data_IF_270920798692
#
_entry.id   IF_270920798692
#
_cell.length_a   1.000
_cell.length_b   1.000
_cell.length_c   1.000
_cell.angle_alpha   90.00
_cell.angle_beta   90.00
_cell.angle_gamma   90.00
#
_symmetry.space_group_name_H-M   'P 1'
#
loop_
_entity.id
_entity.type
_entity.pdbx_description
1 polymer ?
#
# COMPACT_ATOMS: atom_id res chain seq x y z
N UNK A 1 -1.76 -5.68 18.37
CA UNK A 1 -0.92 -5.22 17.91
C UNK A 1 -1.59 -5.65 16.13
N UNK A 2 -1.40 -4.71 15.59
CA UNK A 2 -2.37 -4.44 14.35
C UNK A 2 -1.23 -5.84 12.88
N UNK A 3 -2.05 -6.52 12.07
CA UNK A 3 -1.18 -7.41 11.52
C UNK A 3 -1.81 -7.13 9.96
N UNK A 4 -0.96 -6.57 8.90
CA UNK A 4 -1.16 -6.86 7.52
C UNK A 4 -1.02 -7.37 7.09
N UNK A 5 -1.48 -8.22 6.18
CA UNK A 5 -1.71 -9.26 5.45
C UNK A 5 -1.21 -8.96 4.06
N UNK A 6 -0.02 -9.28 3.10
CA UNK A 6 0.45 -8.65 2.24
C UNK A 6 0.42 -10.20 1.23
N UNK A 7 0.50 -9.69 -0.42
CA UNK A 7 0.27 -11.12 -1.10
C UNK A 7 1.75 -11.13 -1.47
N UNK A 8 2.23 -12.35 -1.45
CA UNK A 8 3.90 -13.03 -1.81
C UNK A 8 4.88 -11.85 -2.92
N UNK A 9 4.32 -11.41 -3.78
CA UNK A 9 4.73 -10.52 -4.53
C UNK A 9 5.32 -9.03 -4.23
N UNK A 10 4.82 -9.07 -2.61
CA UNK A 10 5.15 -7.69 -1.89
C UNK A 10 6.62 -7.84 -1.02
N UNK A 11 6.72 -9.21 -0.55
CA UNK A 11 7.33 -9.65 0.40
C UNK A 11 9.04 -8.89 -0.05
N UNK A 12 9.65 -9.19 -1.01
CA UNK A 12 10.76 -8.46 -1.54
C UNK A 12 11.04 -7.06 -1.57
N UNK A 13 9.79 -6.42 -2.04
CA UNK A 13 9.77 -4.92 -1.78
C UNK A 13 9.49 -4.60 -0.44
N UNK A 14 9.12 -4.94 0.19
CA UNK A 14 9.28 -4.78 1.63
C UNK A 14 10.27 -5.23 2.68
N UNK A 15 11.16 -6.13 1.77
CA UNK A 15 12.18 -6.36 2.55
C UNK A 15 13.31 -5.72 2.16
N UNK A 16 13.62 -5.13 1.39
CA UNK A 16 14.52 -4.30 0.58
C UNK A 16 14.32 -3.00 1.09
N UNK A 17 13.14 -2.48 1.24
CA UNK A 17 12.64 -1.24 2.08
C UNK A 17 11.96 -0.43 0.62
N UNK A 18 11.68 -0.64 -0.64
CA UNK A 18 11.19 -0.19 -1.87
C UNK A 18 9.80 -0.05 -1.74
N UNK A 19 9.46 -0.94 -0.94
CA UNK A 19 8.00 -0.66 -0.76
C UNK A 19 7.83 -0.23 1.10
N UNK A 20 7.22 1.50 0.80
CA UNK A 20 7.37 2.33 1.91
C UNK A 20 5.75 2.27 2.40
N UNK A 21 5.00 2.42 2.04
CA UNK A 21 3.52 2.74 1.72
C UNK A 21 2.57 1.32 1.63
N UNK A 22 1.59 1.25 2.30
CA UNK A 22 0.45 0.15 2.23
C UNK A 22 -1.23 1.00 2.20
N UNK A 23 -1.77 0.42 0.89
CA UNK A 23 -3.22 0.81 1.40
C UNK A 23 -3.63 -0.11 1.46
N UNK A 24 -5.00 -0.11 2.45
CA UNK A 24 -6.05 -0.52 3.28
C UNK A 24 -7.11 0.01 2.85
N UNK A 25 -7.93 -0.84 2.02
CA UNK A 25 -9.53 -0.10 2.33
C UNK A 25 -10.02 -0.15 3.81
N UNK A 26 -11.05 1.11 3.32
CA UNK A 26 -11.21 1.87 4.93
C UNK A 26 -12.57 1.27 5.42
N UNK A 27 -13.15 -0.36 4.75
CA UNK A 27 -14.45 -0.93 5.28
C UNK A 27 -14.66 -1.39 6.40
N UNK A 28 -12.89 -1.59 7.13
CA UNK A 28 -12.88 -2.62 8.69
C UNK A 28 -11.34 -2.47 9.54
N UNK A 29 -10.58 -2.07 8.44
CA UNK A 29 -9.34 -1.96 8.76
C UNK A 29 -9.02 -0.77 9.96
N UNK A 30 -8.35 -1.10 11.54
CA UNK A 30 -7.82 -0.03 12.10
C UNK A 30 -6.66 0.83 11.88
N UNK A 31 -7.09 2.05 11.63
CA UNK A 31 -6.17 3.00 11.48
C UNK A 31 -5.31 3.43 12.12
N UNK A 32 -4.20 2.73 11.90
CA UNK A 32 -2.74 2.57 12.81
C UNK A 32 -2.50 4.05 13.22
N UNK A 33 -2.17 4.65 14.69
CA UNK A 33 -1.36 5.38 15.02
C UNK A 33 0.08 5.54 14.66
N UNK A 34 0.63 6.57 14.88
CA UNK A 34 2.61 7.25 14.29
C UNK A 34 2.95 6.61 15.41
N UNK A 35 3.94 5.83 15.54
CA UNK A 35 4.81 5.18 16.39
C UNK A 35 4.10 3.90 16.93
N UNK A 36 3.37 3.51 16.42
CA UNK A 36 2.87 1.86 16.19
C UNK A 36 3.71 0.92 15.58
N UNK A 37 4.01 -0.25 16.48
CA UNK A 37 4.78 -0.99 15.52
C UNK A 37 3.36 -2.12 15.03
N UNK A 38 3.59 -2.88 13.40
CA UNK A 38 2.96 -3.46 12.49
C UNK A 38 3.13 -4.92 12.50
N UNK A 39 2.98 -5.98 12.38
CA UNK A 39 3.48 -7.31 12.19
C UNK A 39 3.12 -7.02 10.79
N UNK A 40 4.16 -7.69 9.68
CA UNK A 40 3.96 -7.40 8.47
C UNK A 40 3.75 -8.97 7.85
N UNK A 41 2.94 -9.44 7.46
CA UNK A 41 2.50 -11.27 7.21
C UNK A 41 2.04 -11.42 5.99
N UNK A 42 2.38 -12.85 5.55
CA UNK A 42 2.41 -13.12 4.09
C UNK A 42 2.78 -14.90 4.31
N UNK A 43 1.70 -15.51 3.88
CA UNK A 43 1.39 -16.92 3.59
C UNK A 43 1.15 -17.28 4.90
N UNK A 44 0.39 -16.39 5.96
CA UNK A 44 0.59 -17.15 7.51
C UNK A 44 1.89 -16.35 8.73
N UNK A 45 2.70 -16.21 7.51
CA UNK A 45 4.07 -15.96 8.14
C UNK A 45 4.24 -14.89 8.29
N UNK A 46 5.13 -14.49 9.52
CA UNK A 46 5.42 -13.33 10.20
C UNK A 46 6.71 -12.56 9.24
N UNK A 47 7.04 -11.80 8.31
CA UNK A 47 7.94 -11.28 7.29
C UNK A 47 8.79 -10.11 8.08
N UNK A 48 7.97 -9.63 8.85
CA UNK A 48 8.76 -8.77 9.54
C UNK A 48 7.88 -7.47 10.44
N UNK A 49 8.81 -6.66 11.36
CA UNK A 49 7.98 -5.88 11.77
C UNK A 49 8.18 -4.51 11.58
N UNK A 50 7.68 -3.28 11.43
CA UNK A 50 7.12 -2.36 11.04
C UNK A 50 6.69 -1.31 11.83
N UNK A 51 7.29 -0.19 12.12
CA UNK A 51 7.03 1.08 12.70
C UNK A 51 5.78 2.14 11.71
N UNK A 52 4.98 2.74 12.30
CA UNK A 52 4.08 3.83 11.52
C UNK A 52 4.61 4.64 11.43
N UNK A 53 4.61 5.83 10.53
CA UNK A 53 5.24 7.10 10.47
C UNK A 53 4.34 7.79 10.15
N UNK A 54 2.92 7.57 9.27
CA UNK A 54 1.75 7.96 9.31
C UNK A 54 0.90 7.31 8.71
N UNK A 55 -0.49 7.54 8.98
CA UNK A 55 -1.64 7.48 7.99
C UNK A 55 -2.61 8.30 7.60
N UNK A 56 -3.21 8.11 6.27
CA UNK A 56 -4.15 9.26 5.84
C UNK A 56 -5.06 9.04 4.59
N UNK A 57 -5.94 9.26 4.85
CA UNK A 57 -6.85 9.06 3.76
C UNK A 57 -6.80 9.62 2.17
N UNK A 58 -6.85 8.73 1.41
CA UNK A 58 -6.42 8.79 0.09
C UNK A 58 -7.45 8.44 -0.83
N UNK A 59 -7.66 8.96 -1.76
CA UNK A 59 -8.93 8.43 -2.76
C UNK A 59 -7.44 8.20 -3.94
N UNK A 60 -7.77 7.11 -4.40
CA UNK A 60 -7.48 6.25 -5.63
C UNK A 60 -8.25 5.97 -6.33
N UNK A 61 -8.18 6.69 -7.77
CA UNK A 61 -8.98 6.79 -9.34
C UNK A 61 -8.16 5.91 -10.00
N UNK A 62 -8.48 4.69 -10.71
CA UNK A 62 -8.09 4.55 -11.77
C UNK A 62 -8.81 4.51 -13.21
N UNK A 63 -7.91 5.52 -13.53
CA UNK A 63 -8.07 6.03 -14.95
C UNK A 63 -8.45 5.24 -15.90
N UNK A 64 -9.10 6.00 -17.29
CA UNK A 64 -9.82 5.17 -18.14
C UNK A 64 -8.56 4.16 -18.76
N UNK A 65 -7.75 5.16 -19.11
CA UNK A 65 -6.34 4.25 -19.73
C UNK A 65 -5.57 3.12 -18.80
N UNK A 66 -6.31 2.98 -17.47
CA UNK A 66 -5.78 2.09 -16.49
C UNK A 66 -5.21 2.49 -15.68
N UNK A 67 -4.21 3.96 -15.54
CA UNK A 67 -3.54 4.12 -14.48
C UNK A 67 -3.83 4.74 -13.04
N UNK A 68 -3.23 4.03 -12.17
CA UNK A 68 -4.10 4.64 -10.60
C UNK A 68 -2.87 5.65 -10.00
N UNK A 69 -3.86 6.28 -9.76
CA UNK A 69 -3.66 7.57 -9.64
C UNK A 69 -3.92 8.21 -7.76
N UNK A 70 -3.04 8.55 -6.95
CA UNK A 70 -3.49 9.01 -5.75
C UNK A 70 -4.28 10.12 -6.00
N UNK A 71 -5.34 10.52 -5.13
CA UNK A 71 -5.71 12.21 -4.81
C UNK A 71 -5.71 12.15 -3.20
N UNK A 72 -5.14 13.05 -2.66
CA UNK A 72 -4.95 13.79 -1.70
C UNK A 72 -5.37 15.23 -1.91
N UNK A 73 -6.55 15.41 -0.98
CA UNK A 73 -7.25 16.62 -1.12
C UNK A 73 -7.02 17.62 -1.71
N UNK A 74 -7.17 17.21 -3.13
CA UNK A 74 -7.26 18.41 -3.76
C UNK A 74 -6.24 18.95 -4.67
N UNK A 75 -4.78 17.87 -4.34
CA UNK A 75 -4.15 18.16 -5.47
C UNK A 75 -3.34 17.21 -5.77
N UNK A 76 -3.74 17.24 -7.00
CA UNK A 76 -2.72 16.33 -7.72
C UNK A 76 -1.05 16.48 -8.38
N UNK A 77 -0.56 15.80 -8.05
CA UNK A 77 0.91 16.27 -8.84
C UNK A 77 2.63 15.49 -7.61
N UNK A 78 2.32 14.28 -7.07
CA UNK A 78 3.18 13.42 -6.88
C UNK A 78 3.45 12.54 -8.00
N UNK A 79 4.46 12.07 -8.59
CA UNK A 79 4.75 11.55 -9.34
C UNK A 79 4.09 10.23 -9.20
N UNK A 80 3.04 9.51 -10.13
CA UNK A 80 2.62 9.06 -9.95
C UNK A 80 3.39 7.38 -9.91
N UNK A 81 4.06 7.15 -11.04
CA UNK A 81 5.23 6.32 -10.92
C UNK A 81 5.80 6.02 -9.16
N UNK A 82 6.24 7.21 -8.90
CA UNK A 82 7.19 7.13 -7.28
C UNK A 82 5.99 6.63 -5.92
N UNK A 83 4.68 7.20 -6.60
CA UNK A 83 3.65 6.70 -5.37
C UNK A 83 3.51 4.70 -5.50
N UNK A 84 3.35 4.64 -6.50
CA UNK A 84 3.48 3.23 -7.08
C UNK A 84 4.57 2.28 -6.75
N UNK A 85 5.68 3.11 -6.69
CA UNK A 85 6.58 2.29 -6.34
C UNK A 85 6.84 2.38 -4.78
N UNK A 86 6.36 3.08 -3.99
CA UNK A 86 6.76 3.73 -2.89
C UNK A 86 5.51 2.25 -2.50
N UNK A 87 4.31 1.88 -3.06
CA UNK A 87 3.34 1.15 -2.84
C UNK A 87 3.78 -0.53 -3.23
N UNK A 88 5.37 -0.11 -3.78
CA UNK A 88 5.66 -2.24 -4.23
C UNK A 88 5.54 -2.20 -5.64
N UNK A 89 5.22 -1.40 -6.26
CA UNK A 89 4.87 -1.32 -7.71
C UNK A 89 5.89 -1.08 -8.78
N UNK A 90 5.91 -1.50 -9.97
CA UNK A 90 6.89 -1.24 -10.86
C UNK A 90 6.87 0.36 -11.36
N UNK A 91 5.51 0.44 -12.08
CA UNK A 91 4.90 1.91 -12.68
C UNK A 91 3.53 1.75 -12.24
N UNK A 92 2.65 2.55 -12.21
CA UNK A 92 0.94 3.39 -12.12
C UNK A 92 -0.11 2.20 -12.89
N UNK A 93 0.91 1.66 -13.83
CA UNK A 93 -0.31 1.04 -14.58
C UNK A 93 -0.50 -0.31 -14.04
N UNK A 94 0.80 -0.86 -13.63
CA UNK A 94 0.67 -2.17 -13.05
C UNK A 94 0.24 -2.09 -11.11
N UNK A 95 0.55 -0.52 -10.90
CA UNK A 95 -0.61 -0.46 -9.65
C UNK A 95 -1.92 -0.97 -10.11
N UNK A 96 -2.32 0.01 -11.04
CA UNK A 96 -4.07 0.00 -11.39
C UNK A 96 -4.44 -1.48 -12.11
N UNK A 97 -3.80 -2.44 -12.73
CA UNK A 97 -4.11 -3.60 -13.07
C UNK A 97 -4.40 -4.40 -12.06
N UNK A 98 -3.40 -4.55 -11.39
CA UNK A 98 -3.71 -4.92 -9.80
C UNK A 98 -5.14 -4.57 -8.48
N UNK A 99 -4.83 -3.52 -8.61
CA UNK A 99 -6.15 -2.83 -8.23
C UNK A 99 -7.09 -3.21 -8.67
N UNK A 100 -7.62 -3.35 -10.10
CA UNK A 100 -8.68 -3.62 -10.58
C UNK A 100 -9.08 -4.77 -10.09
N UNK A 101 -8.12 -6.09 -10.12
CA UNK A 101 -7.93 -7.19 -9.87
C UNK A 101 -8.22 -7.55 -8.60
N UNK A 102 -7.85 -7.32 -7.64
CA UNK A 102 -7.39 -6.85 -6.57
C UNK A 102 -9.48 -7.24 -5.74
N UNK A 103 -9.03 -5.49 -5.50
CA UNK A 103 -10.07 -4.81 -4.94
C UNK A 103 -11.51 -4.18 -5.93
N UNK A 104 -11.49 -4.97 -6.84
CA UNK A 104 -12.95 -4.96 -8.11
C UNK A 104 -13.05 -3.38 -8.31
N UNK A 105 -12.21 -2.89 -8.67
CA UNK A 105 -12.25 -1.36 -9.01
C UNK A 105 -12.34 -1.22 -10.53
N UNK A 106 -13.59 -0.63 -11.17
CA UNK A 106 -13.55 -0.03 -12.38
C UNK A 106 -12.61 0.99 -13.04
N UNK A 107 -12.62 0.92 -14.06
CA UNK A 107 -12.17 2.21 -14.82
C UNK A 107 -12.76 3.67 -14.75
N UNK A 108 -12.22 4.29 -14.84
CA UNK A 108 -13.04 5.91 -14.30
C UNK A 108 -13.37 5.82 -12.83
N UNK A 109 -13.31 5.05 -11.73
CA UNK A 109 -14.18 4.83 -10.56
C UNK A 109 -12.53 5.20 -9.45
N UNK A 110 -13.16 6.23 -8.44
CA UNK A 110 -12.59 6.83 -7.31
C UNK A 110 -12.70 5.97 -6.18
N UNK A 111 -11.79 5.32 -5.35
CA UNK A 111 -12.31 4.56 -4.09
C UNK A 111 -10.88 4.71 -3.09
N UNK A 112 -11.88 5.34 -1.63
CA UNK A 112 -11.32 5.55 -0.47
C UNK A 112 -10.64 4.56 -0.03
N UNK A 113 -8.91 4.75 0.40
CA UNK A 113 -8.14 3.88 0.61
C UNK A 113 -7.68 4.60 2.44
N UNK A 114 -6.95 4.01 3.27
CA UNK A 114 -6.02 4.10 4.36
C UNK A 114 -5.17 4.56 3.64
N UNK A 115 -3.48 5.05 3.26
CA UNK A 115 -2.26 5.05 3.05
C UNK A 115 -1.64 5.27 3.98
N UNK A 116 -0.81 4.33 4.52
CA UNK A 116 0.00 4.06 6.18
C UNK A 116 1.05 4.07 5.68
N UNK A 117 2.29 4.97 6.05
CA UNK A 117 3.64 5.22 5.59
C UNK A 117 4.39 3.99 6.52
N UNK A 118 5.27 3.16 6.24
CA UNK A 118 5.40 2.12 7.03
C UNK A 118 7.46 1.78 7.24
N UNK A 119 8.05 2.11 8.10
CA UNK A 119 9.07 1.90 8.26
C UNK A 119 9.88 0.60 9.05
N UNK A 120 10.76 -0.16 7.85
CA UNK A 120 10.60 -1.75 8.39
C UNK A 120 11.87 -1.78 9.59
N UNK A 121 11.46 -2.00 10.96
CA UNK A 121 12.20 -2.01 11.96
C UNK A 121 13.11 -3.70 12.03
N UNK A 122 12.07 -4.77 11.76
CA UNK A 122 13.29 -5.99 11.85
C UNK A 122 12.61 -6.84 10.63
N UNK A 123 13.77 -7.50 9.92
CA UNK A 123 13.73 -8.18 9.02
C UNK A 123 13.21 -9.79 9.73
N UNK A 124 12.29 -10.70 9.25
CA UNK A 124 12.53 -12.08 9.61
C UNK A 124 12.51 -12.89 8.16
N UNK A 125 13.48 -13.40 8.02
CA UNK A 125 13.81 -14.11 6.51
C UNK A 125 12.97 -14.88 6.51
N UNK A 126 12.24 -14.79 5.33
CA UNK A 126 11.62 -16.24 4.62
C UNK A 126 12.59 -17.27 3.86
N UNK A 127 12.91 -18.17 5.16
CA UNK A 127 13.58 -19.31 4.53
C UNK A 127 12.76 -20.08 3.03
#
# INVERSE_FOLDING_TARGET
>A
MICYEFEERFIEPILDGRKRITLRKGDGAAVPRRGERVALISGARVIGIATVHGARLVGITIRDDGAAVPTVDGFCEEDEDVFARLDGFEDEWKMGEWYCRHYKIARGQTVAFVEIELGLEERRMPW
#
